data_IF_245083824361
#
_entry.id   IF_245083824361
#
_cell.length_a   1.000
_cell.length_b   1.000
_cell.length_c   1.000
_cell.angle_alpha   90.00
_cell.angle_beta   90.00
_cell.angle_gamma   90.00
#
_symmetry.space_group_name_H-M   'P 1'
#
loop_
_entity.id
_entity.type
_entity.pdbx_description
1 polymer ?
#
# COMPACT_ATOMS: atom_id res chain seq x y z
N UNK A 1 -2.62 -3.88 10.58
CA UNK A 1 -1.79 -3.21 9.32
C UNK A 1 -2.39 -1.95 9.26
N UNK A 2 -3.11 -0.79 8.97
CA UNK A 2 -3.95 -0.12 8.79
C UNK A 2 -3.82 0.24 7.53
N UNK A 3 -3.27 0.72 6.37
CA UNK A 3 -3.09 0.72 5.20
C UNK A 3 -3.43 -0.81 4.10
N UNK A 4 -2.93 -1.53 4.80
CA UNK A 4 -3.10 -3.09 3.88
C UNK A 4 -4.84 -3.82 4.25
N UNK A 5 -5.05 -3.15 5.65
CA UNK A 5 -6.18 -4.24 6.13
C UNK A 5 -7.54 -3.01 5.44
N UNK A 6 -7.35 -2.09 5.40
CA UNK A 6 -8.37 -1.03 5.26
C UNK A 6 -8.23 -0.13 4.55
N UNK A 7 -7.32 -0.01 3.53
CA UNK A 7 -7.41 1.59 2.58
C UNK A 7 -6.92 0.57 1.37
N UNK A 8 -5.81 0.01 1.20
CA UNK A 8 -5.23 -0.38 -0.26
C UNK A 8 -4.75 -1.85 0.12
N UNK A 9 -4.29 -3.09 -0.41
CA UNK A 9 -3.17 -3.79 0.07
C UNK A 9 -2.19 -3.49 -0.75
N UNK A 10 -1.05 -4.13 0.58
CA UNK A 10 0.31 -3.10 -0.10
C UNK A 10 1.03 -3.12 -1.25
N UNK A 11 0.96 -4.30 -1.81
CA UNK A 11 1.37 -4.88 -3.05
C UNK A 11 1.12 -3.47 -4.15
N UNK A 12 -0.41 -3.23 -4.29
CA UNK A 12 -1.05 -2.56 -4.81
C UNK A 12 -0.25 -0.78 -4.60
N UNK A 13 -0.58 -0.20 -3.43
CA UNK A 13 0.30 0.40 -2.39
C UNK A 13 1.72 0.72 -3.54
N UNK A 14 2.77 0.06 -3.18
CA UNK A 14 3.87 -0.25 -3.37
C UNK A 14 3.94 0.19 -5.34
N UNK A 15 3.20 -0.68 -5.65
CA UNK A 15 3.13 -0.87 -7.32
C UNK A 15 3.05 0.71 -7.55
N UNK A 16 1.93 1.69 -7.25
CA UNK A 16 1.95 3.07 -7.65
C UNK A 16 2.55 4.10 -6.80
N UNK A 17 3.60 3.92 -5.99
CA UNK A 17 4.69 4.57 -5.49
C UNK A 17 5.94 4.70 -6.27
N UNK A 18 6.22 3.81 -6.97
CA UNK A 18 7.09 3.90 -7.89
C UNK A 18 6.85 4.78 -9.50
N UNK A 19 5.91 5.37 -9.42
CA UNK A 19 5.64 6.57 -10.61
C UNK A 19 5.95 7.38 -10.14
N UNK A 20 6.17 7.78 -9.01
CA UNK A 20 6.38 9.20 -8.60
C UNK A 20 7.79 9.22 -7.87
N UNK A 21 8.38 7.88 -7.70
CA UNK A 21 9.47 7.54 -7.07
C UNK A 21 10.64 7.35 -7.98
N UNK A 22 11.01 8.17 -8.73
CA UNK A 22 12.26 8.36 -9.90
C UNK A 22 13.39 7.01 -9.56
N UNK A 23 14.09 6.60 -9.68
CA UNK A 23 15.24 5.40 -9.55
C UNK A 23 14.61 4.08 -8.46
N UNK A 24 13.45 4.06 -8.07
CA UNK A 24 12.74 2.60 -7.26
C UNK A 24 12.11 2.09 -8.18
N UNK A 25 12.28 1.14 -7.63
CA UNK A 25 11.49 -0.33 -8.56
C UNK A 25 10.23 -0.87 -7.10
N UNK A 26 9.23 -1.68 -7.16
CA UNK A 26 8.46 -1.98 -6.69
C UNK A 26 8.92 -3.11 -5.51
N UNK A 27 10.31 -4.16 -6.35
CA UNK A 27 11.32 -4.62 -5.48
C UNK A 27 11.94 -3.96 -4.45
N UNK A 28 12.75 -2.68 -5.36
CA UNK A 28 13.42 -2.08 -4.21
C UNK A 28 12.67 -1.12 -3.32
N UNK A 29 11.69 -1.22 -3.16
CA UNK A 29 10.61 -0.54 -2.27
C UNK A 29 10.18 -1.54 -1.23
N UNK A 30 9.94 -2.46 -1.45
CA UNK A 30 9.96 -4.01 -0.60
C UNK A 30 11.60 -3.98 0.27
N UNK A 31 12.39 -4.43 -0.18
CA UNK A 31 13.47 -4.38 0.19
C UNK A 31 14.37 -3.55 1.07
N UNK A 32 13.66 -2.44 0.99
CA UNK A 32 13.94 -0.90 1.66
C UNK A 32 13.28 -0.81 2.85
N UNK A 33 11.98 -1.59 2.72
CA UNK A 33 10.78 -1.74 4.21
C UNK A 33 11.71 -2.60 4.82
N UNK A 34 11.91 -3.99 4.28
CA UNK A 34 12.23 -5.11 5.48
C UNK A 34 13.80 -4.74 5.61
N UNK A 35 14.38 -3.37 4.92
CA UNK A 35 16.26 -3.68 5.59
C UNK A 35 15.78 -2.74 6.88
N UNK A 36 14.95 -1.62 6.98
CA UNK A 36 14.81 -0.64 7.98
C UNK A 36 13.74 -0.94 8.93
N UNK A 37 12.58 -2.10 8.78
CA UNK A 37 11.57 -2.03 9.91
C UNK A 37 12.64 -3.18 10.68
N UNK A 38 13.37 -2.27 11.45
CA UNK A 38 13.98 -3.09 12.22
C UNK A 38 13.95 -1.82 13.98
N UNK A 39 12.53 -2.26 14.32
CA UNK A 39 11.81 -2.09 15.77
C UNK A 39 11.98 -2.96 17.00
N UNK A 40 12.30 -2.37 18.10
CA UNK A 40 12.53 -3.03 19.21
C UNK A 40 11.16 -2.68 20.07
N UNK A 41 10.83 -3.58 20.75
CA UNK A 41 9.73 -3.35 21.84
C UNK A 41 9.32 -1.94 22.35
N UNK A 42 10.87 -1.50 22.91
CA UNK A 42 11.14 -0.01 23.45
C UNK A 42 10.60 0.87 22.13
N UNK A 43 10.59 0.78 20.97
CA UNK A 43 10.23 1.66 19.49
C UNK A 43 8.61 1.53 20.05
N UNK A 44 8.02 0.36 20.02
CA UNK A 44 6.50 0.27 19.75
C UNK A 44 5.93 0.88 21.02
N UNK A 45 6.74 0.59 22.54
CA UNK A 45 5.83 1.16 23.39
C UNK A 45 6.40 3.02 23.21
N UNK A 46 6.94 3.98 22.57
CA UNK A 46 7.10 5.11 22.50
C UNK A 46 5.40 5.69 21.89
N UNK A 47 4.94 4.47 20.77
CA UNK A 47 3.86 5.00 20.43
C UNK A 47 2.61 5.17 20.92
N UNK A 48 2.02 6.22 21.01
CA UNK A 48 0.81 6.19 22.09
C UNK A 48 -0.10 5.48 21.21
N UNK A 49 -1.05 4.28 21.72
CA UNK A 49 -2.14 3.34 21.13
C UNK A 49 -2.71 2.39 21.89
N UNK A 50 -4.07 3.06 21.59
CA UNK A 50 -4.92 1.74 22.36
C UNK A 50 -6.04 1.07 20.98
N UNK A 51 -6.04 -0.04 21.23
CA UNK A 51 -5.25 -0.65 22.57
C UNK A 51 -3.23 -0.58 22.32
N UNK A 52 -2.88 -0.87 23.15
CA UNK A 52 -1.61 -1.40 23.10
C UNK A 52 -0.88 -2.28 22.01
N UNK A 53 0.13 -2.21 21.07
CA UNK A 53 0.70 -2.86 19.93
C UNK A 53 0.92 -4.06 20.36
N UNK A 54 1.15 -4.84 20.08
CA UNK A 54 1.78 -6.22 20.34
C UNK A 54 3.30 -6.10 19.15
N UNK A 55 4.02 -5.72 19.53
CA UNK A 55 5.32 -5.53 18.57
C UNK A 55 6.01 -6.80 17.73
N UNK A 56 5.78 -8.21 18.87
CA UNK A 56 5.64 -9.37 17.95
C UNK A 56 5.00 -9.63 17.22
N UNK A 57 3.74 -9.69 17.32
CA UNK A 57 2.67 -9.74 16.18
C UNK A 57 2.56 -8.62 14.93
N UNK A 58 2.67 -7.46 15.18
CA UNK A 58 3.09 -6.74 14.26
C UNK A 58 4.05 -6.46 13.17
N UNK A 59 4.77 -7.14 14.07
CA UNK A 59 5.98 -7.48 13.14
C UNK A 59 6.10 -8.73 11.93
N UNK A 60 5.08 -9.70 13.31
CA UNK A 60 4.91 -11.05 11.78
C UNK A 60 4.21 -10.68 10.86
N UNK A 61 3.02 -9.43 11.38
CA UNK A 61 2.05 -9.31 10.46
C UNK A 61 2.66 -8.32 9.05
N UNK A 62 3.91 -7.62 9.46
CA UNK A 62 4.27 -6.99 8.06
C UNK A 62 5.28 -8.27 7.63
N UNK A 63 5.78 -8.66 7.52
CA UNK A 63 6.32 -9.55 7.11
C UNK A 63 5.61 -10.30 5.90
N UNK A 64 4.50 -10.75 6.46
CA UNK A 64 3.79 -11.50 5.97
C UNK A 64 3.02 -11.12 4.36
N UNK A 65 2.40 -9.31 5.02
CA UNK A 65 1.97 -8.67 3.78
C UNK A 65 3.02 -8.41 2.95
N UNK A 66 4.42 -8.44 3.33
CA UNK A 66 5.46 -7.88 2.59
C UNK A 66 6.10 -8.77 1.58
N UNK A 67 5.36 -10.69 2.06
CA UNK A 67 5.46 -11.01 0.90
C UNK A 67 4.46 -11.68 0.09
N UNK A 68 3.58 -11.24 0.80
CA UNK A 68 1.97 -11.03 0.06
C UNK A 68 2.31 -9.95 -1.53
N UNK A 69 3.08 -8.90 -1.06
CA UNK A 69 3.54 -7.38 -1.88
C UNK A 69 4.22 -7.66 -2.91
N UNK A 70 5.44 -8.68 -2.31
CA UNK A 70 6.64 -9.25 -3.52
C UNK A 70 5.82 -10.26 -3.99
N UNK A 71 4.70 -11.48 -4.32
CA UNK A 71 4.17 -12.35 -5.24
C UNK A 71 3.57 -11.40 -5.85
N UNK A 72 2.71 -10.65 -5.67
CA UNK A 72 1.89 -9.81 -6.65
C UNK A 72 3.09 -9.01 -7.67
N UNK A 73 3.79 -8.26 -6.83
CA UNK A 73 4.96 -7.05 -7.74
C UNK A 73 5.39 -8.38 -8.35
N UNK A 74 6.26 -9.18 -8.19
CA UNK A 74 6.44 -10.05 -9.10
C UNK A 74 6.12 -10.81 -10.40
N UNK A 75 4.67 -10.73 -10.09
CA UNK A 75 3.96 -11.22 -11.64
C UNK A 75 3.30 -10.03 -12.38
N UNK A 76 3.39 -8.38 -11.56
CA UNK A 76 3.09 -7.52 -12.46
C UNK A 76 4.08 -7.31 -13.51
N UNK A 77 3.39 -6.64 -14.60
CA UNK A 77 3.99 -6.42 -15.78
C UNK A 77 4.55 -4.77 -15.74
N UNK A 78 6.11 -5.07 -16.26
CA UNK A 78 7.04 -3.63 -15.75
C UNK A 78 6.95 -2.33 -16.58
N UNK A 79 6.01 -2.22 -17.56
CA UNK A 79 5.35 -1.68 -18.48
C UNK A 79 4.08 -1.02 -18.03
N UNK A 80 3.52 -1.38 -16.85
CA UNK A 80 2.09 -0.78 -15.90
C UNK A 80 3.03 -0.39 -14.51
N UNK A 81 4.33 -0.46 -14.30
CA UNK A 81 4.63 -0.01 -12.75
C UNK A 81 4.46 1.81 -12.84
N UNK A 82 3.80 2.13 -11.56
CA UNK A 82 3.19 3.43 -11.35
C UNK A 82 1.83 3.46 -11.36
N UNK A 83 1.08 2.60 -11.93
CA UNK A 83 0.34 2.67 -12.09
C UNK A 83 -1.01 2.38 -11.16
N UNK A 84 -1.87 3.30 -11.21
CA UNK A 84 -3.36 2.79 -9.81
C UNK A 84 -4.26 1.48 -10.57
N UNK A 85 -4.71 1.38 -10.32
CA UNK A 85 -5.81 0.51 -10.94
C UNK A 85 -7.10 0.42 -10.45
N UNK A 86 -8.21 1.15 -11.14
CA UNK A 86 -9.70 0.95 -10.85
C UNK A 86 -10.63 -0.05 -11.32
N UNK A 87 -11.82 -0.75 -10.22
CA UNK A 87 -12.85 -1.22 -11.11
C UNK A 87 -14.00 -0.34 -10.34
N UNK A 88 -14.70 0.01 -10.86
CA UNK A 88 -16.50 0.32 -10.71
C UNK A 88 -16.13 1.78 -9.89
N UNK A 89 -14.97 2.73 -10.08
CA UNK A 89 -14.52 3.23 -9.14
C UNK A 89 -14.00 3.51 -8.19
N UNK A 90 -13.67 2.43 -7.65
CA UNK A 90 -12.90 2.05 -6.54
C UNK A 90 -11.22 1.51 -6.45
N UNK A 91 -10.56 2.20 -6.11
CA UNK A 91 -8.70 1.73 -6.18
C UNK A 91 -8.98 0.19 -5.83
N UNK A 92 -8.01 -0.56 -6.66
CA UNK A 92 -8.22 -2.03 -6.19
C UNK A 92 -6.34 -2.63 -6.33
N UNK A 93 -6.10 -3.15 -6.10
CA UNK A 93 -5.26 -4.29 -6.28
C UNK A 93 -6.04 -5.16 -7.33
N UNK A 94 -5.23 -4.86 -8.63
CA UNK A 94 -5.79 -6.38 -9.50
C UNK A 94 -5.10 -7.57 -9.74
N UNK A 95 -5.58 -8.39 -10.51
CA UNK A 95 -5.25 -9.53 -11.09
C UNK A 95 -4.63 -8.90 -11.64
N UNK A 96 -2.64 -9.52 -12.20
CA UNK A 96 -2.04 -9.41 -12.84
C UNK A 96 -2.55 -10.15 -14.18
N UNK A 97 -3.66 -11.07 -14.01
CA UNK A 97 -3.77 -12.05 -15.48
C UNK A 97 -5.04 -11.48 -16.35
N UNK A 98 -5.45 -10.16 -15.60
CA UNK A 98 -6.44 -9.79 -16.11
C UNK A 98 -6.87 -8.29 -16.03
N UNK A 99 -5.02 -7.37 -16.02
CA UNK A 99 -5.19 -6.13 -15.99
C UNK A 99 -6.07 -5.15 -16.65
N UNK A 100 -6.43 -6.16 -18.38
CA UNK A 100 -7.34 -5.05 -19.12
C UNK A 100 -9.11 -4.60 -18.29
N UNK A 101 -9.31 -5.45 -17.85
CA UNK A 101 -10.91 -5.53 -17.05
C UNK A 101 -10.04 -4.01 -16.43
N UNK A 102 -9.35 -3.17 -15.74
CA UNK A 102 -9.15 -2.18 -14.87
C UNK A 102 -9.17 -1.19 -15.44
N UNK A 103 -9.74 0.18 -15.38
CA UNK A 103 -9.13 1.26 -15.47
C UNK A 103 -8.23 1.66 -14.61
N UNK A 104 -6.92 2.39 -15.81
CA UNK A 104 -5.44 2.59 -15.11
C UNK A 104 -5.55 4.13 -14.73
N UNK A 105 -4.76 4.64 -13.99
CA UNK A 105 -4.70 5.83 -13.55
C UNK A 105 -3.16 6.22 -13.12
N UNK A 106 -2.49 7.09 -14.51
CA UNK A 106 -0.85 6.93 -13.84
C UNK A 106 -0.65 8.41 -12.76
N UNK A 107 0.14 7.90 -11.73
CA UNK A 107 0.84 9.30 -11.02
C UNK A 107 1.00 10.56 -11.46
N UNK A 108 0.29 11.82 -11.07
CA UNK A 108 0.73 12.94 -12.19
C UNK A 108 1.00 13.77 -11.06
N UNK A 109 2.30 15.06 -11.47
CA UNK A 109 2.23 15.76 -10.63
C UNK A 109 1.22 16.68 -10.14
N UNK A 110 1.13 16.94 -8.96
CA UNK A 110 -0.56 17.95 -8.69
C UNK A 110 -1.91 17.18 -8.62
N UNK A 111 -1.79 15.95 -9.18
CA UNK A 111 -2.78 14.76 -9.12
C UNK A 111 -3.44 14.51 -7.82
N UNK A 112 -4.89 14.99 -7.75
CA UNK A 112 -5.49 14.62 -6.29
C UNK A 112 -5.76 12.83 -6.47
N UNK A 113 -5.64 12.17 -5.49
CA UNK A 113 -6.09 11.16 -5.20
C UNK A 113 -7.59 10.90 -5.70
N UNK A 114 -7.52 9.40 -6.75
CA UNK A 114 -8.94 9.14 -7.08
C UNK A 114 -10.24 8.99 -6.14
N UNK A 115 -10.98 9.73 -5.96
CA UNK A 115 -11.84 9.75 -4.55
C UNK A 115 -12.97 8.73 -5.24
N UNK A 116 -13.32 7.87 -4.25
CA UNK A 116 -14.82 7.13 -4.27
C UNK A 116 -15.44 7.68 -3.16
N UNK A 117 -16.65 7.51 -2.94
CA UNK A 117 -17.98 7.37 -1.87
C UNK A 117 -17.38 7.54 -0.80
N UNK A 118 -16.70 6.05 -0.66
CA UNK A 118 -16.37 5.53 0.35
C UNK A 118 -15.15 6.21 0.84
N UNK A 119 -13.83 5.95 0.08
CA UNK A 119 -13.05 6.80 0.60
C UNK A 119 -13.29 8.01 1.36
N UNK A 120 -13.88 8.94 0.76
CA UNK A 120 -14.31 10.63 1.11
C UNK A 120 -15.07 10.25 3.01
N UNK A 121 -16.11 9.48 2.85
CA UNK A 121 -16.46 9.41 3.74
C UNK A 121 -16.09 8.66 5.24
N UNK A 122 -15.21 7.42 4.78
CA UNK A 122 -14.10 6.99 5.95
C UNK A 122 -13.03 8.42 6.16
N UNK A 123 -12.53 9.17 5.29
CA UNK A 123 -11.26 10.32 5.75
C UNK A 123 -12.30 11.50 6.54
N UNK A 124 -13.58 11.94 6.57
CA UNK A 124 -14.25 12.49 7.59
C UNK A 124 -14.89 12.19 8.28
N UNK A 125 -14.88 10.96 8.63
CA UNK A 125 -15.51 10.45 9.84
C UNK A 125 -13.83 10.39 10.40
N UNK A 126 -12.86 10.18 10.60
CA UNK A 126 -11.67 10.34 10.54
C UNK A 126 -11.32 11.99 11.48
N UNK A 127 -11.69 12.65 10.61
CA UNK A 127 -11.59 14.18 11.03
C UNK A 127 -12.73 14.44 12.17
N UNK A 128 -14.09 13.99 12.05
CA UNK A 128 -14.53 14.58 13.12
C UNK A 128 -14.78 13.71 14.39
N UNK A 129 -13.85 12.82 14.55
CA UNK A 129 -13.72 12.61 16.20
C UNK A 129 -12.37 13.00 16.68
#
# INVERSE_FOLDING_TARGET
MAIHDRILLLGAVIWAAVGKALGFTPEGIINEIRRKARYTDEDFRRVDSDPLIDPAATMKRLREVLNEAEQFVTRMPTDKAGLLFLQDGEIVQPDPDRLEEYQTHPGKNRGHWPTSREMSAAMFERYNK
#
